data_IF_358938214283
#
_entry.id   IF_358938214283
#
_cell.length_a   1.000
_cell.length_b   1.000
_cell.length_c   1.000
_cell.angle_alpha   90.00
_cell.angle_beta   90.00
_cell.angle_gamma   90.00
#
_symmetry.space_group_name_H-M   'P 1'
#
loop_
_entity.id
_entity.type
_entity.pdbx_description
1 polymer ?
#
# COMPACT_ATOMS: atom_id res chain seq x y z
N UNK A 1 -46.15 12.29 -23.03
CA UNK A 1 -46.25 13.26 -22.64
C UNK A 1 -45.09 13.98 -21.47
N UNK A 2 -44.04 14.61 -21.83
CA UNK A 2 -42.91 15.32 -21.81
C UNK A 2 -42.99 15.94 -20.62
N UNK A 3 -42.87 16.14 -19.51
CA UNK A 3 -42.60 17.17 -18.18
C UNK A 3 -41.26 16.78 -18.03
N UNK A 4 -40.47 17.82 -18.34
CA UNK A 4 -39.27 18.53 -17.80
C UNK A 4 -39.25 18.91 -16.31
N UNK A 5 -38.79 19.05 -15.69
CA UNK A 5 -38.50 20.60 -14.54
C UNK A 5 -38.19 19.92 -13.31
N UNK A 6 -37.69 19.73 -12.48
CA UNK A 6 -36.39 21.52 -12.22
C UNK A 6 -35.37 20.45 -11.32
N UNK A 7 -34.11 21.18 -11.92
CA UNK A 7 -32.66 20.69 -11.25
C UNK A 7 -32.53 21.77 -9.91
N UNK A 8 -33.05 21.44 -8.66
CA UNK A 8 -32.56 22.10 -7.64
C UNK A 8 -30.90 22.33 -7.62
N UNK A 9 -30.25 23.33 -8.17
CA UNK A 9 -28.84 23.27 -7.45
C UNK A 9 -28.64 24.13 -6.55
N UNK A 10 -28.00 23.48 -5.37
CA UNK A 10 -27.63 23.02 -4.57
C UNK A 10 -26.06 24.23 -4.57
N UNK A 11 -26.24 25.13 -3.85
CA UNK A 11 -25.36 25.99 -3.53
C UNK A 11 -24.36 25.44 -2.70
N UNK A 12 -23.21 25.03 -2.80
CA UNK A 12 -22.15 24.48 -1.78
C UNK A 12 -21.48 25.79 -1.04
N UNK A 13 -21.71 26.65 -0.24
CA UNK A 13 -20.52 27.73 0.40
C UNK A 13 -19.79 27.47 1.35
N UNK A 14 -18.41 27.43 0.56
CA UNK A 14 -17.31 26.97 0.48
C UNK A 14 -16.51 28.32 1.91
N UNK A 15 -16.83 27.70 3.25
CA UNK A 15 -16.25 28.68 4.47
C UNK A 15 -14.79 28.36 4.32
N UNK A 16 -14.16 29.00 3.80
CA UNK A 16 -12.82 28.67 3.78
C UNK A 16 -12.12 30.00 5.00
N UNK A 17 -11.41 29.23 6.32
CA UNK A 17 -11.38 29.77 7.14
C UNK A 17 -9.32 30.10 6.79
N UNK A 18 -8.90 31.49 6.60
CA UNK A 18 -7.44 32.05 5.96
C UNK A 18 -6.76 31.78 7.72
N UNK A 19 -5.88 31.24 7.50
CA UNK A 19 -4.76 30.94 8.62
C UNK A 19 -3.36 31.69 8.08
N UNK A 20 -3.54 32.95 8.46
CA UNK A 20 -2.40 34.28 8.45
C UNK A 20 -0.94 33.69 9.01
N UNK A 21 -0.02 33.13 8.63
CA UNK A 21 0.89 32.88 9.47
C UNK A 21 2.10 34.19 8.64
N UNK A 22 1.96 34.94 9.22
CA UNK A 22 3.58 35.80 8.78
C UNK A 22 4.84 35.59 9.02
N UNK A 23 5.76 34.88 8.29
CA UNK A 23 6.95 35.55 8.84
C UNK A 23 7.76 35.97 7.61
N UNK A 24 8.50 37.52 8.40
CA UNK A 24 8.95 38.69 7.83
C UNK A 24 10.32 37.85 7.71
N UNK A 25 11.25 38.07 7.44
CA UNK A 25 12.70 37.72 7.17
C UNK A 25 13.65 38.01 6.16
N UNK A 26 13.64 38.57 5.05
CA UNK A 26 14.34 39.33 4.18
C UNK A 26 16.36 38.69 4.78
N UNK A 27 16.59 38.13 4.24
CA UNK A 27 17.99 38.88 3.32
C UNK A 27 18.59 39.98 3.46
N UNK A 28 19.88 39.71 3.62
CA UNK A 28 21.80 40.03 3.59
C UNK A 28 21.28 42.20 3.61
N UNK A 29 21.79 42.30 4.46
CA UNK A 29 22.01 43.89 4.31
C UNK A 29 23.77 43.87 5.47
N UNK A 30 24.35 45.25 4.74
CA UNK A 30 25.83 45.30 5.06
C UNK A 30 26.01 46.39 5.87
N UNK A 31 26.32 46.15 6.85
CA UNK A 31 26.89 47.19 8.42
C UNK A 31 28.28 47.13 8.16
N UNK A 32 28.92 48.07 8.49
CA UNK A 32 30.26 48.37 8.45
C UNK A 32 30.78 48.65 9.75
N UNK A 33 31.31 48.10 10.94
CA UNK A 33 31.84 48.58 11.86
C UNK A 33 33.73 48.73 11.86
N UNK A 34 34.40 50.17 12.30
CA UNK A 34 35.50 50.42 12.13
C UNK A 34 36.06 50.39 13.32
N UNK A 35 37.24 49.99 13.56
CA UNK A 35 37.76 49.85 14.66
C UNK A 35 39.73 49.78 13.95
N UNK A 36 39.94 50.59 13.99
CA UNK A 36 41.39 51.09 14.06
C UNK A 36 42.43 50.46 15.00
N UNK A 37 43.36 49.84 15.28
CA UNK A 37 44.90 50.26 14.91
C UNK A 37 45.66 49.29 15.26
N UNK A 38 46.79 49.80 14.67
CA UNK A 38 48.65 49.30 14.48
C UNK A 38 48.49 47.80 14.68
N UNK A 39 49.91 47.42 13.69
CA UNK A 39 50.91 46.67 13.89
C UNK A 39 51.64 45.59 12.90
N UNK A 40 52.56 45.99 12.05
CA UNK A 40 53.62 45.57 11.48
C UNK A 40 54.16 44.14 11.64
N UNK A 41 54.49 43.27 10.12
CA UNK A 41 55.23 42.90 9.93
C UNK A 41 55.38 41.20 9.41
N UNK A 42 55.38 40.84 8.00
CA UNK A 42 55.71 39.78 7.69
C UNK A 42 55.84 38.38 8.18
N UNK A 43 55.58 37.05 7.28
CA UNK A 43 55.87 36.03 7.61
C UNK A 43 55.44 34.67 6.94
N UNK A 44 55.99 34.22 5.20
CA UNK A 44 55.58 33.29 4.79
C UNK A 44 55.74 32.29 6.06
N UNK A 45 54.04 31.62 5.96
CA UNK A 45 54.57 29.86 5.87
C UNK A 45 53.01 28.89 5.30
N UNK A 46 53.81 28.28 4.05
CA UNK A 46 52.73 27.86 3.65
C UNK A 46 52.17 26.40 4.29
N UNK A 47 50.68 26.79 4.57
CA UNK A 47 50.04 25.44 5.41
C UNK A 47 49.38 24.59 4.19
N UNK A 48 49.88 23.52 4.04
CA UNK A 48 49.16 22.87 3.06
C UNK A 48 47.69 22.94 3.30
N UNK A 49 46.82 23.30 2.21
CA UNK A 49 45.52 22.83 2.20
C UNK A 49 45.25 21.14 2.51
N UNK A 50 44.90 21.32 3.91
CA UNK A 50 44.21 19.70 3.60
C UNK A 50 42.36 19.29 3.11
N UNK A 51 42.69 18.85 1.87
CA UNK A 51 41.69 18.77 0.83
C UNK A 51 41.22 17.91 2.42
N UNK A 52 39.32 17.97 2.41
CA UNK A 52 38.17 17.51 3.18
C UNK A 52 38.71 16.00 2.53
N UNK A 53 39.01 15.21 2.93
CA UNK A 53 39.15 14.06 2.61
C UNK A 53 37.13 13.22 2.77
N UNK A 54 36.32 12.88 1.77
CA UNK A 54 35.24 12.69 1.64
C UNK A 54 35.76 11.56 1.81
N UNK A 55 34.62 11.01 2.94
CA UNK A 55 34.17 9.89 3.45
C UNK A 55 34.06 9.23 2.40
N UNK A 56 34.17 8.14 2.00
CA UNK A 56 33.17 7.58 0.96
C UNK A 56 31.76 7.25 1.79
N UNK A 57 30.48 7.76 0.99
CA UNK A 57 29.13 7.98 1.29
C UNK A 57 28.68 6.63 0.82
N UNK A 58 28.67 5.79 2.14
CA UNK A 58 28.01 4.20 1.82
C UNK A 58 27.12 4.26 1.00
N UNK A 59 27.27 3.50 0.25
CA UNK A 59 26.49 3.20 -1.04
C UNK A 59 25.06 2.61 -0.44
N UNK A 60 24.13 3.48 -0.79
CA UNK A 60 22.87 3.24 -0.17
C UNK A 60 22.29 1.70 -0.65
N UNK A 61 22.01 0.82 0.44
CA UNK A 61 21.96 -0.38 -0.42
C UNK A 61 20.86 -0.97 -1.11
N UNK A 62 20.29 -1.58 -2.17
CA UNK A 62 19.34 -1.31 -3.11
C UNK A 62 18.21 -2.40 -2.57
N UNK A 63 17.51 -1.97 -3.17
CA UNK A 63 15.42 -2.46 -3.18
C UNK A 63 15.78 -4.12 -3.19
N UNK A 64 15.70 -5.23 -2.91
CA UNK A 64 15.10 -6.58 -3.32
C UNK A 64 14.42 -6.50 -4.77
N UNK A 65 13.07 -6.13 -4.08
CA UNK A 65 12.06 -6.58 -5.04
C UNK A 65 12.05 -4.63 -6.38
N UNK A 66 11.86 -5.21 -7.82
CA UNK A 66 12.29 -4.21 -8.74
C UNK A 66 10.75 -4.20 -9.31
N UNK A 67 10.39 -5.23 -8.97
CA UNK A 67 8.37 -5.30 -9.75
C UNK A 67 7.65 -5.75 -9.05
N UNK A 68 6.66 -5.29 -9.49
CA UNK A 68 4.83 -5.87 -8.68
C UNK A 68 4.39 -6.79 -9.74
N UNK A 69 3.77 -7.99 -9.24
CA UNK A 69 2.95 -8.67 -10.37
C UNK A 69 1.80 -7.85 -10.76
N UNK A 70 1.11 -8.56 -12.16
CA UNK A 70 -0.07 -7.99 -12.25
C UNK A 70 -1.24 -8.53 -11.30
N UNK A 71 -1.72 -6.95 -10.58
CA UNK A 71 -2.64 -7.57 -8.86
C UNK A 71 -4.07 -8.47 -9.49
N UNK A 72 -4.45 -8.25 -10.67
CA UNK A 72 -5.51 -9.16 -10.53
C UNK A 72 -5.09 -10.99 -10.74
N UNK A 73 -3.92 -10.61 -11.37
CA UNK A 73 -3.56 -12.33 -11.13
C UNK A 73 -2.46 -12.55 -10.13
N UNK A 74 -2.46 -11.97 -9.53
CA UNK A 74 -1.24 -12.33 -7.76
C UNK A 74 -2.21 -13.53 -6.70
N UNK A 75 -3.18 -13.81 -6.81
CA UNK A 75 -4.08 -14.64 -7.17
C UNK A 75 -4.80 -15.93 -7.53
N UNK A 76 -4.43 -16.92 -7.87
CA UNK A 76 -5.01 -17.86 -8.69
C UNK A 76 -6.53 -17.67 -9.16
N UNK A 77 -6.85 -17.73 -10.52
CA UNK A 77 -8.47 -17.73 -10.68
C UNK A 77 -9.57 -18.62 -10.16
N UNK A 78 -8.67 -19.41 -9.53
CA UNK A 78 -9.68 -20.66 -8.74
C UNK A 78 -10.11 -20.14 -7.80
N UNK A 79 -9.00 -19.83 -7.19
CA UNK A 79 -9.17 -19.45 -5.98
C UNK A 79 -9.71 -18.16 -5.48
N UNK A 80 -9.94 -17.12 -6.79
CA UNK A 80 -10.74 -15.82 -6.70
C UNK A 80 -12.09 -16.69 -6.81
N UNK A 81 -12.24 -17.51 -7.94
CA UNK A 81 -13.85 -18.05 -7.62
C UNK A 81 -14.20 -18.51 -6.03
N UNK A 82 -13.56 -19.33 -5.54
CA UNK A 82 -13.94 -20.08 -4.17
C UNK A 82 -14.11 -18.85 -3.52
N UNK A 83 -12.82 -17.18 -3.32
CA UNK A 83 -13.39 -16.59 -2.56
C UNK A 83 -14.50 -15.34 -2.77
N UNK A 84 -14.58 -15.29 -4.54
CA UNK A 84 -15.78 -14.19 -4.57
C UNK A 84 -16.91 -15.08 -5.35
N UNK A 85 -17.84 -15.91 -4.95
CA UNK A 85 -18.95 -16.61 -6.17
C UNK A 85 -19.33 -15.63 -6.48
N UNK A 86 -20.18 -16.11 -7.51
CA UNK A 86 -20.72 -14.77 -8.43
C UNK A 86 -20.02 -13.56 -8.59
N UNK A 87 -18.58 -13.27 -8.60
CA UNK A 87 -17.54 -11.79 -8.55
C UNK A 87 -18.52 -11.36 -10.17
N UNK A 88 -19.08 -10.17 -10.43
CA UNK A 88 -19.43 -9.14 -11.16
C UNK A 88 -18.04 -9.37 -11.95
N UNK A 89 -17.05 -9.18 -12.17
CA UNK A 89 -16.05 -9.47 -12.67
C UNK A 89 -14.98 -10.41 -12.32
N UNK A 90 -14.63 -11.68 -13.24
CA UNK A 90 -13.95 -12.73 -12.53
C UNK A 90 -12.80 -12.13 -12.48
N UNK A 91 -12.21 -11.49 -13.65
CA UNK A 91 -10.86 -11.09 -13.31
C UNK A 91 -10.55 -10.25 -12.66
N UNK A 92 -11.79 -9.51 -12.11
CA UNK A 92 -11.47 -8.36 -10.98
C UNK A 92 -11.40 -6.95 -11.59
N UNK A 93 -11.09 -5.61 -11.18
CA UNK A 93 -11.05 -4.33 -11.40
C UNK A 93 -10.11 -4.07 -10.75
N UNK A 94 -8.93 -3.66 -11.88
CA UNK A 94 -8.03 -3.14 -11.36
C UNK A 94 -7.82 -1.48 -10.89
N UNK A 95 -7.06 -0.96 -9.98
CA UNK A 95 -7.23 0.31 -9.59
C UNK A 95 -6.50 1.38 -10.64
N UNK A 96 -6.77 2.35 -11.11
CA UNK A 96 -6.09 3.32 -12.23
C UNK A 96 -4.76 4.19 -10.92
N UNK A 97 -3.78 4.28 -11.31
CA UNK A 97 -2.23 4.67 -10.49
C UNK A 97 -1.18 5.15 -11.78
N UNK A 98 -1.05 6.54 -11.55
CA UNK A 98 0.19 7.08 -12.39
C UNK A 98 1.38 6.48 -12.03
N UNK A 99 1.50 5.30 -11.28
CA UNK A 99 2.56 4.47 -10.65
C UNK A 99 2.27 2.93 -10.48
N UNK A 100 2.24 2.53 -11.57
CA UNK A 100 1.62 1.15 -11.16
C UNK A 100 2.80 0.27 -11.19
N UNK A 101 3.83 0.93 -11.27
CA UNK A 101 5.60 -0.05 -10.88
C UNK A 101 5.66 0.12 -9.57
N UNK A 102 4.90 0.79 -8.28
CA UNK A 102 5.16 0.63 -7.14
C UNK A 102 3.94 0.35 -6.37
N UNK A 103 2.76 0.95 -6.74
CA UNK A 103 2.12 0.65 -6.73
C UNK A 103 0.69 -0.08 -7.15
N UNK A 104 0.37 -1.12 -6.69
CA UNK A 104 -1.09 -1.70 -7.99
C UNK A 104 -2.15 -2.53 -6.85
N UNK A 105 -3.50 -2.31 -7.19
CA UNK A 105 -4.41 -2.81 -6.50
C UNK A 105 -5.56 -3.45 -7.06
N UNK A 106 -5.78 -4.08 -6.74
CA UNK A 106 -7.02 -5.14 -7.68
C UNK A 106 -8.19 -4.98 -6.75
N UNK A 107 -9.64 -5.68 -7.41
CA UNK A 107 -10.77 -5.91 -6.69
C UNK A 107 -11.96 -6.88 -6.87
N UNK A 108 -12.45 -7.21 -6.30
CA UNK A 108 -13.96 -8.16 -6.62
C UNK A 108 -14.55 -7.98 -6.16
N UNK A 109 -15.66 -8.15 -5.95
CA UNK A 109 -17.26 -8.43 -5.16
C UNK A 109 -18.26 -9.05 -6.05
N UNK A 110 -18.62 -9.84 -5.03
CA UNK A 110 -19.86 -10.85 -5.53
C UNK A 110 -21.13 -11.11 -4.78
N UNK A 111 -21.96 -11.04 -5.17
CA UNK A 111 -23.59 -11.70 -5.06
C UNK A 111 -24.20 -12.76 -5.29
N UNK A 112 -24.20 -14.04 -4.55
CA UNK A 112 -24.60 -15.41 -4.25
C UNK A 112 -25.76 -15.03 -3.60
N UNK A 113 -27.11 -14.85 -4.83
CA UNK A 113 -28.59 -14.81 -4.53
C UNK A 113 -29.25 -16.55 -4.54
N UNK A 114 -29.87 -16.73 -3.45
CA UNK A 114 -30.62 -17.88 -2.96
C UNK A 114 -31.73 -17.98 -3.27
N UNK A 115 -32.41 -16.76 -3.62
CA UNK A 115 -33.64 -16.83 -3.63
C UNK A 115 -34.23 -16.65 -2.00
N UNK A 116 -35.15 -17.36 -1.28
CA UNK A 116 -35.90 -18.01 -0.31
C UNK A 116 -34.97 -18.33 1.22
N UNK A 117 -33.15 -18.43 0.34
CA UNK A 117 -32.55 -18.82 1.66
C UNK A 117 -31.69 -17.71 1.75
N UNK A 118 -31.85 -17.17 1.26
CA UNK A 118 -31.22 -15.20 1.53
C UNK A 118 -29.75 -15.34 0.29
N UNK A 119 -28.80 -14.45 0.86
CA UNK A 119 -28.05 -14.67 -0.22
C UNK A 119 -26.58 -14.04 0.47
N UNK A 120 -25.32 -14.19 -0.10
CA UNK A 120 -23.86 -13.48 0.62
C UNK A 120 -23.06 -12.71 -0.62
N UNK A 121 -22.43 -11.97 0.12
CA UNK A 121 -22.28 -11.21 -0.46
C UNK A 121 -20.53 -11.53 0.32
N UNK A 122 -19.65 -11.12 -0.82
CA UNK A 122 -18.31 -11.25 -0.92
C UNK A 122 -17.50 -9.95 -1.37
N UNK A 123 -16.65 -9.70 -0.45
CA UNK A 123 -15.56 -7.96 -1.22
C UNK A 123 -13.91 -8.74 -1.01
N UNK A 124 -13.45 -8.85 -2.14
CA UNK A 124 -11.92 -8.92 -2.13
C UNK A 124 -10.97 -8.12 -2.37
N UNK A 125 -10.14 -7.04 -2.07
CA UNK A 125 -9.12 -5.72 -2.18
C UNK A 125 -7.64 -6.67 -1.65
N UNK A 126 -7.09 -6.82 -2.98
CA UNK A 126 -5.19 -6.64 -2.67
C UNK A 126 -4.69 -6.09 -3.10
N UNK A 127 -4.12 -4.96 -2.41
CA UNK A 127 -3.24 -3.85 -2.82
C UNK A 127 -1.81 -3.89 -2.42
N UNK A 128 -0.87 -4.05 -3.07
CA UNK A 128 0.96 -3.40 -3.09
C UNK A 128 1.21 -2.73 -3.29
N UNK A 129 2.03 -2.50 -2.32
CA UNK A 129 3.24 -1.09 -2.68
C UNK A 129 4.33 -1.44 -2.27
N UNK A 130 5.32 -1.29 -3.49
CA UNK A 130 6.88 -1.39 -3.57
C UNK A 130 7.25 0.02 -2.99
N UNK A 131 8.85 -0.43 -2.19
CA UNK A 131 9.19 0.80 -1.57
C UNK A 131 10.61 1.00 -2.27
N UNK A 132 10.91 1.89 -3.19
CA UNK A 132 12.42 2.21 -3.39
C UNK A 132 13.46 2.42 -2.79
N UNK A 133 14.58 1.94 -2.76
CA UNK A 133 15.53 2.85 -2.11
C UNK A 133 16.04 4.36 -2.50
N UNK A 134 16.19 5.00 -1.46
CA UNK A 134 16.62 6.51 -2.10
C UNK A 134 17.43 7.14 -0.66
N UNK A 135 18.23 7.89 -1.38
CA UNK A 135 19.18 8.36 -0.45
C UNK A 135 18.62 9.86 0.42
N UNK A 136 17.72 10.32 0.09
CA UNK A 136 16.92 11.16 1.01
C UNK A 136 15.84 10.43 2.20
N UNK A 137 15.30 9.28 2.10
CA UNK A 137 14.31 8.72 2.64
C UNK A 137 14.55 7.44 3.18
N UNK A 138 16.13 6.55 3.00
CA UNK A 138 16.40 5.72 3.28
C UNK A 138 16.20 4.17 2.51
N UNK A 139 16.02 3.30 2.94
CA UNK A 139 16.69 1.89 2.34
C UNK A 139 14.91 1.28 1.93
N UNK A 140 15.04 0.53 0.65
CA UNK A 140 13.38 -0.07 0.63
C UNK A 140 12.97 -0.80 1.42
N UNK A 141 13.74 -1.54 1.74
CA UNK A 141 13.39 -2.34 3.16
C UNK A 141 12.67 -2.01 4.57
N UNK A 142 13.59 -0.70 5.26
CA UNK A 142 12.92 0.06 6.13
C UNK A 142 11.55 0.88 5.93
N UNK A 143 11.63 1.50 4.74
CA UNK A 143 10.65 2.38 4.39
C UNK A 143 9.00 1.44 3.98
N UNK A 144 9.52 -0.19 3.78
CA UNK A 144 8.08 -1.02 3.96
C UNK A 144 7.87 -1.18 5.29
N UNK A 145 8.66 -1.78 5.87
CA UNK A 145 8.92 -2.01 7.72
C UNK A 145 7.63 -0.63 8.50
N UNK A 146 8.18 0.15 8.16
CA UNK A 146 7.51 1.44 8.69
C UNK A 146 6.11 1.74 8.16
N UNK A 147 6.16 1.37 7.03
CA UNK A 147 4.83 1.35 6.64
C UNK A 147 3.67 0.01 6.50
N UNK A 148 4.28 -0.96 7.04
CA UNK A 148 3.78 -2.14 7.55
C UNK A 148 2.94 -1.54 8.75
N UNK A 149 4.33 -1.07 9.97
CA UNK A 149 3.40 -0.65 11.27
C UNK A 149 2.55 0.14 11.22
N UNK A 150 2.78 1.35 10.31
CA UNK A 150 1.55 2.28 10.13
C UNK A 150 0.43 1.70 9.48
N UNK A 151 0.42 1.07 9.06
CA UNK A 151 -1.04 0.19 8.54
C UNK A 151 -1.43 -0.57 9.71
N UNK A 152 -0.45 -1.43 10.46
CA UNK A 152 -1.20 -2.04 11.35
C UNK A 152 -1.63 -1.33 12.57
N UNK A 153 -0.98 0.08 12.60
CA UNK A 153 -1.15 1.10 13.82
C UNK A 153 -2.82 1.37 13.49
N UNK A 154 -3.12 1.80 11.66
CA UNK A 154 -4.60 2.28 11.03
C UNK A 154 -5.10 1.30 11.77
N UNK A 155 -5.06 0.19 11.22
CA UNK A 155 -5.84 -0.85 10.75
C UNK A 155 -6.36 -1.35 12.43
N UNK A 156 -6.00 -0.92 13.18
CA UNK A 156 -6.34 -1.63 15.35
C UNK A 156 -7.42 -0.68 15.27
N UNK A 157 -7.44 0.75 14.36
CA UNK A 157 -8.37 2.04 15.17
C UNK A 157 -9.39 1.98 14.02
N UNK A 158 -9.72 1.25 13.24
CA UNK A 158 -11.11 1.26 12.17
C UNK A 158 -11.92 1.51 12.66
N UNK A 159 -12.81 2.98 12.59
CA UNK A 159 -13.65 3.15 13.17
C UNK A 159 -14.85 2.41 12.90
N UNK A 160 -15.90 2.06 14.06
CA UNK A 160 -16.88 1.07 13.33
C UNK A 160 -16.63 0.06 13.62
N UNK A 161 -15.49 -0.96 14.31
CA UNK A 161 -15.23 -2.12 14.14
C UNK A 161 -15.61 -2.37 15.60
N UNK A 162 -16.51 -4.09 15.30
CA UNK A 162 -16.55 -4.10 16.95
C UNK A 162 -15.59 -5.36 17.32
N UNK A 163 -14.82 -6.24 17.98
CA UNK A 163 -14.58 -7.38 18.94
C UNK A 163 -13.14 -6.95 17.94
N UNK A 164 -12.76 -6.42 17.43
CA UNK A 164 -11.41 -5.90 16.82
C UNK A 164 -10.19 -7.19 17.40
N UNK A 165 -9.42 -7.85 17.02
CA UNK A 165 -8.62 -8.53 17.17
C UNK A 165 -7.13 -8.54 16.29
N UNK A 166 -6.23 -8.68 16.47
CA UNK A 166 -5.07 -8.46 16.05
C UNK A 166 -3.93 -9.13 16.04
N UNK A 167 -3.55 -10.11 15.57
CA UNK A 167 -2.58 -11.04 15.80
C UNK A 167 -1.60 -11.73 14.77
N UNK A 168 -0.47 -11.84 14.72
CA UNK A 168 0.48 -12.68 14.40
C UNK A 168 -0.21 -13.18 12.98
N UNK A 169 0.37 -13.48 11.72
CA UNK A 169 0.00 -14.25 11.07
C UNK A 169 1.45 -15.04 10.47
N UNK A 170 1.68 -15.89 11.17
CA UNK A 170 3.26 -16.47 10.65
C UNK A 170 3.42 -17.49 9.02
N UNK A 171 4.25 -17.09 8.59
CA UNK A 171 4.52 -17.70 7.06
C UNK A 171 4.00 -17.19 6.08
N UNK A 172 3.86 -15.89 6.15
CA UNK A 172 3.34 -15.00 5.25
C UNK A 172 4.44 -13.85 5.16
N UNK A 173 5.21 -14.07 4.36
CA UNK A 173 6.25 -12.67 4.11
C UNK A 173 7.18 -12.47 4.69
N UNK A 174 8.28 -11.69 5.28
CA UNK A 174 8.78 -11.35 6.41
C UNK A 174 7.88 -11.34 7.82
N UNK A 175 7.06 -10.64 7.35
CA UNK A 175 6.22 -10.01 8.33
C UNK A 175 4.62 -9.79 8.77
N UNK A 176 3.88 -10.19 8.87
CA UNK A 176 2.13 -10.33 8.95
C UNK A 176 1.73 -10.45 10.00
N UNK A 177 0.39 -9.47 10.28
CA UNK A 177 -0.65 -9.20 11.01
C UNK A 177 -2.25 -9.49 10.55
N UNK A 178 -3.07 -10.10 10.80
CA UNK A 178 -4.15 -10.41 10.61
C UNK A 178 -4.95 -9.90 11.74
N UNK A 179 -5.94 -9.10 11.09
CA UNK A 179 -7.04 -8.61 11.78
C UNK A 179 -8.40 -8.54 11.38
N UNK A 180 -8.76 -9.39 12.31
CA UNK A 180 -10.36 -9.37 12.27
C UNK A 180 -11.18 -8.79 13.38
N UNK A 181 -12.39 -8.90 12.67
CA UNK A 181 -13.32 -7.81 13.14
C UNK A 181 -14.93 -7.45 12.63
N UNK A 182 -15.90 -6.89 13.03
CA UNK A 182 -17.02 -7.26 12.83
C UNK A 182 -17.77 -5.19 12.72
N UNK A 183 -18.73 -5.48 11.35
CA UNK A 183 -19.04 -3.71 11.63
C UNK A 183 -20.53 -3.74 10.85
N UNK A 184 -21.14 -2.46 11.42
CA UNK A 184 -22.65 -2.63 11.25
C UNK A 184 -23.19 -1.85 10.31
N UNK A 185 -22.33 -0.65 9.64
CA UNK A 185 -22.75 0.85 8.77
C UNK A 185 -24.16 0.29 7.95
N UNK A 186 -23.36 -0.79 7.12
CA UNK A 186 -24.20 -1.22 5.68
C UNK A 186 -25.09 -2.61 6.49
N UNK A 187 -24.93 -2.92 7.25
CA UNK A 187 -25.28 -4.47 6.89
C UNK A 187 -24.30 -5.36 8.29
N UNK A 188 -24.52 -6.09 8.75
CA UNK A 188 -23.85 -7.30 9.51
C UNK A 188 -22.45 -7.88 8.47
N UNK A 189 -21.21 -7.36 8.80
CA UNK A 189 -20.13 -7.35 7.96
C UNK A 189 -18.90 -8.79 8.78
N UNK A 190 -18.71 -9.49 8.60
CA UNK A 190 -17.47 -9.78 9.07
C UNK A 190 -16.07 -9.79 8.12
N UNK A 191 -15.02 -9.10 8.42
CA UNK A 191 -14.22 -8.99 7.71
C UNK A 191 -12.72 -9.31 8.65
N UNK A 192 -12.16 -9.64 7.71
CA UNK A 192 -10.32 -9.54 7.39
C UNK A 192 -9.71 -8.48 6.96
N UNK A 193 -8.52 -8.30 7.64
CA UNK A 193 -7.66 -7.37 7.01
C UNK A 193 -6.09 -8.11 7.41
N UNK A 194 -5.36 -8.57 6.27
CA UNK A 194 -4.23 -8.78 6.51
C UNK A 194 -3.18 -8.18 5.92
N UNK A 195 -2.33 -7.66 7.17
CA UNK A 195 -0.79 -6.95 6.44
C UNK A 195 0.14 -7.21 6.23
N UNK A 196 1.00 -7.69 5.37
CA UNK A 196 1.87 -8.13 4.83
C UNK A 196 3.13 -7.71 4.70
N UNK A 197 4.19 -8.06 5.13
CA UNK A 197 5.58 -7.39 4.28
C UNK A 197 6.50 -8.79 4.13
N UNK A 198 6.97 -8.55 2.36
CA UNK A 198 7.86 -9.04 1.70
C UNK A 198 9.08 -8.12 1.36
N UNK A 199 10.02 -8.15 1.90
CA UNK A 199 11.26 -7.08 2.08
C UNK A 199 10.55 -6.20 2.20
N UNK A 200 10.57 -5.38 0.80
CA UNK A 200 10.87 -3.58 0.26
C UNK A 200 9.04 -3.73 -0.07
N UNK A 201 7.97 -4.55 -0.18
CA UNK A 201 7.10 -4.83 -0.36
C UNK A 201 5.93 -4.84 0.87
N UNK A 202 4.98 -3.76 0.72
CA UNK A 202 4.18 -4.10 1.69
C UNK A 202 2.42 -4.64 0.61
N UNK A 203 1.83 -5.54 1.45
CA UNK A 203 0.67 -6.51 0.79
C UNK A 203 -0.47 -6.30 1.90
N UNK A 204 -1.49 -5.25 1.52
CA UNK A 204 -2.51 -5.35 2.30
C UNK A 204 -3.93 -6.14 1.77
N UNK A 205 -4.44 -7.38 2.03
CA UNK A 205 -5.29 -7.83 1.40
C UNK A 205 -6.71 -7.74 2.89
N UNK A 206 -7.59 -7.14 2.24
CA UNK A 206 -9.19 -6.87 2.77
C UNK A 206 -10.15 -8.25 2.13
N UNK A 207 -10.47 -8.46 3.31
CA UNK A 207 -12.08 -9.58 2.34
C UNK A 207 -12.82 -9.70 3.34
N UNK A 208 -13.76 -9.13 3.22
CA UNK A 208 -15.37 -8.94 3.80
C UNK A 208 -16.10 -9.95 3.22
N UNK A 209 -17.30 -10.34 4.01
CA UNK A 209 -18.63 -11.02 3.82
C UNK A 209 -19.57 -10.68 4.73
N UNK A 210 -21.04 -10.17 3.97
CA UNK A 210 -22.30 -10.22 4.39
C UNK A 210 -22.88 -11.28 4.24
N UNK A 211 -24.27 -11.19 5.21
CA UNK A 211 -25.54 -12.28 4.81
C UNK A 211 -26.97 -11.34 4.64
N UNK A 212 -27.74 -11.54 3.88
CA UNK A 212 -28.61 -10.47 3.58
C UNK A 212 -30.18 -11.63 3.65
N UNK A 213 -31.08 -10.92 3.90
CA UNK A 213 -32.08 -11.94 3.24
C UNK A 213 -32.22 -13.21 4.31
N UNK A 214 -31.95 -12.87 5.38
CA UNK A 214 -32.50 -14.38 6.49
C UNK A 214 -31.28 -15.30 6.42
N UNK A 215 -29.73 -14.82 5.25
CA UNK A 215 -29.01 -15.95 5.00
C UNK A 215 -27.94 -15.92 6.34
N UNK A 216 -27.66 -17.03 6.70
CA UNK A 216 -26.50 -17.05 7.78
C UNK A 216 -25.32 -16.43 7.58
N UNK A 217 -24.97 -15.49 9.03
CA UNK A 217 -23.74 -14.62 8.92
C UNK A 217 -22.88 -15.65 8.27
N UNK A 218 -21.42 -14.76 7.69
CA UNK A 218 -20.12 -15.78 7.16
C UNK A 218 -19.25 -15.87 8.26
N UNK A 219 -18.62 -17.23 8.38
CA UNK A 219 -18.08 -17.36 9.12
C UNK A 219 -16.66 -16.94 9.23
N UNK A 220 -16.36 -16.31 10.17
CA UNK A 220 -15.46 -15.18 10.74
C UNK A 220 -13.80 -16.09 10.67
N UNK A 221 -13.59 -17.39 11.17
CA UNK A 221 -12.42 -18.23 11.30
C UNK A 221 -12.09 -18.62 9.39
N UNK A 222 -13.31 -18.88 8.87
CA UNK A 222 -13.48 -19.36 7.63
C UNK A 222 -12.81 -18.45 6.26
N UNK A 223 -13.48 -17.29 6.48
CA UNK A 223 -12.48 -16.06 5.78
C UNK A 223 -11.84 -15.66 6.71
N UNK A 224 -10.79 -15.60 7.91
CA UNK A 224 -9.92 -15.22 8.41
C UNK A 224 -8.19 -16.79 7.39
N UNK A 225 -8.78 -17.99 6.99
CA UNK A 225 -8.09 -18.83 6.74
C UNK A 225 -7.80 -18.30 5.36
N UNK A 226 -9.50 -18.70 4.50
CA UNK A 226 -9.20 -17.94 2.93
C UNK A 226 -8.08 -16.33 2.82
N UNK A 227 -8.47 -15.80 3.40
CA UNK A 227 -7.82 -14.46 3.89
C UNK A 227 -6.38 -14.34 3.79
N UNK A 228 -5.51 -15.84 4.64
CA UNK A 228 -4.84 -16.18 4.69
C UNK A 228 -4.09 -16.97 3.70
N UNK A 229 -4.52 -18.05 2.98
CA UNK A 229 -4.23 -18.59 1.54
C UNK A 229 -4.03 -17.20 0.88
N UNK A 230 -4.98 -16.65 0.11
CA UNK A 230 -4.68 -16.09 -0.88
C UNK A 230 -3.81 -14.47 -0.66
N UNK A 231 -3.40 -14.25 0.94
CA UNK A 231 -1.80 -13.44 1.17
C UNK A 231 -1.03 -14.27 0.76
N UNK A 232 -0.74 -15.64 1.08
CA UNK A 232 0.59 -16.44 0.60
C UNK A 232 0.92 -16.53 -0.96
N UNK A 233 -0.21 -16.70 -1.46
CA UNK A 233 -0.40 -16.64 -3.02
C UNK A 233 0.14 -15.32 -3.45
N UNK A 234 0.21 -14.65 -2.82
CA UNK A 234 -0.07 -12.63 -3.19
C UNK A 234 1.63 -12.46 -2.86
N UNK A 235 2.19 -13.15 -1.92
CA UNK A 235 3.31 -12.95 -1.47
C UNK A 235 4.25 -13.72 -2.50
N UNK A 236 3.39 -15.22 -2.91
CA UNK A 236 4.49 -16.15 -3.86
C UNK A 236 4.73 -15.21 -5.27
N UNK A 237 3.25 -14.65 -5.88
CA UNK A 237 3.09 -14.15 -7.12
C UNK A 237 4.14 -12.43 -6.99
N UNK A 238 4.65 -12.08 -5.79
CA UNK A 238 5.26 -10.84 -5.62
C UNK A 238 6.74 -11.47 -6.22
N UNK A 239 7.18 -12.91 -5.28
CA UNK A 239 8.97 -13.45 -5.40
C UNK A 239 8.87 -13.89 -7.01
N UNK A 240 7.66 -14.39 -7.22
CA UNK A 240 7.79 -14.66 -8.95
C UNK A 240 7.97 -13.56 -9.73
N UNK A 241 7.02 -12.46 -9.76
CA UNK A 241 7.66 -11.30 -10.72
C UNK A 241 9.18 -11.00 -10.03
N UNK A 242 9.73 -11.02 -9.66
CA UNK A 242 11.07 -10.95 -9.02
C UNK A 242 12.16 -12.11 -9.29
N UNK A 243 11.99 -13.10 -9.66
CA UNK A 243 12.78 -14.63 -9.98
C UNK A 243 13.83 -13.86 -11.30
N UNK A 244 14.82 -14.13 -11.52
CA UNK A 244 15.61 -14.56 -12.83
C UNK A 244 14.64 -15.10 -13.98
N UNK A 245 14.48 -14.32 -14.99
CA UNK A 245 13.91 -15.22 -16.03
C UNK A 245 14.34 -15.86 -16.81
N UNK A 246 13.64 -17.24 -16.59
CA UNK A 246 14.71 -18.27 -17.22
C UNK A 246 14.91 -18.08 -18.91
N UNK A 247 15.87 -18.29 -19.73
CA UNK A 247 15.87 -17.57 -21.29
C UNK A 247 14.50 -19.24 -21.41
N UNK A 248 13.57 -18.18 -22.03
CA UNK A 248 12.58 -18.67 -22.96
C UNK A 248 13.44 -19.91 -23.74
N UNK A 249 12.72 -20.87 -23.52
CA UNK A 249 13.12 -22.15 -24.67
C UNK A 249 12.76 -21.97 -25.61
N UNK A 250 13.35 -21.50 -26.77
CA UNK A 250 13.50 -21.52 -28.17
C UNK A 250 12.81 -23.05 -28.63
N UNK A 251 11.61 -22.59 -29.55
CA UNK A 251 11.15 -24.00 -30.25
C UNK A 251 12.45 -24.67 -30.89
N UNK A 252 12.40 -25.46 -30.65
CA UNK A 252 13.22 -26.81 -31.63
C UNK A 252 12.64 -26.82 -32.67
N UNK A 253 13.70 -26.83 -34.06
CA UNK A 253 13.17 -26.88 -35.24
C UNK A 253 12.99 -28.39 -34.81
N UNK A 254 11.88 -29.01 -35.32
CA UNK A 254 11.46 -29.79 -35.79
C UNK A 254 12.40 -30.60 -37.29
N UNK A 255 12.74 -31.75 -36.97
CA UNK A 255 13.71 -32.03 -38.06
C UNK A 255 13.08 -32.90 -39.11
N UNK A 256 12.76 -32.42 -40.51
CA UNK A 256 12.25 -33.14 -41.69
C UNK A 256 12.41 -34.58 -41.93
#
# INVERSE_FOLDING_TARGET
MHRSASRLTRVLACAAVPVILTVAGCSSDSGKDSGADSGKKSGASSSASAKPSTKPSAALEKAVYSALPEPCKAVGAKTIEALVPKAKDANGTAAKSNDLASRATCTWNGLDEAGLKGSQYRWLSISLVRYDSLASVGTGSKRAEDEYTKQVEKAKVTEGAENLKAEPADGIGDQATALTFATKKDGDFANTTIIARAHNVVITLDYNGAAYEGADAPDAAKLLQDATAATKETVASVDAANQPKQPEQSPSPTAG
#
